data_IF_823231057415
#
_entry.id   IF_823231057415
#
_cell.length_a   1.000
_cell.length_b   1.000
_cell.length_c   1.000
_cell.angle_alpha   90.00
_cell.angle_beta   90.00
_cell.angle_gamma   90.00
#
_symmetry.space_group_name_H-M   'P 1'
#
loop_
_entity.id
_entity.type
_entity.pdbx_description
1 polymer ?
#
# COMPACT_ATOMS: atom_id res chain seq x y z
N UNK A 1 24.72 33.23 13.48
CA UNK A 1 24.92 31.96 12.95
C UNK A 1 23.27 31.48 13.34
N UNK A 2 22.56 31.28 11.70
CA UNK A 2 21.43 30.73 12.07
C UNK A 2 20.93 29.28 11.75
N UNK A 3 20.59 28.74 12.66
CA UNK A 3 20.32 27.06 12.95
C UNK A 3 19.99 26.87 11.17
N UNK A 4 19.85 26.00 10.87
CA UNK A 4 19.67 25.65 9.75
C UNK A 4 18.26 24.75 10.23
N UNK A 5 17.04 24.51 10.07
CA UNK A 5 16.42 23.94 10.38
C UNK A 5 16.06 22.62 10.02
N UNK A 6 16.40 21.48 10.24
CA UNK A 6 16.36 20.35 9.83
C UNK A 6 15.08 19.92 9.15
N UNK A 7 15.23 19.62 7.65
CA UNK A 7 14.30 19.16 6.79
C UNK A 7 13.61 18.16 7.61
N UNK A 8 12.46 18.11 8.19
CA UNK A 8 12.00 17.15 8.36
C UNK A 8 11.39 16.58 6.56
N UNK A 9 11.69 15.52 6.18
CA UNK A 9 11.42 15.00 5.18
C UNK A 9 9.83 14.98 5.32
N UNK A 10 9.11 15.75 4.28
CA UNK A 10 7.83 15.09 4.03
C UNK A 10 7.37 14.27 4.30
N UNK A 11 6.12 13.69 4.84
CA UNK A 11 5.79 11.88 5.23
C UNK A 11 6.28 11.62 4.25
N UNK A 12 7.48 10.60 4.41
CA UNK A 12 7.95 9.69 3.21
C UNK A 12 6.35 8.70 3.10
N UNK A 13 5.35 8.66 3.30
CA UNK A 13 4.36 7.83 2.55
C UNK A 13 3.25 8.55 1.59
N UNK A 14 3.31 7.70 0.92
CA UNK A 14 2.63 7.95 -0.55
C UNK A 14 1.11 7.70 -0.65
N UNK A 15 0.86 6.75 -0.12
CA UNK A 15 -0.48 6.05 0.01
C UNK A 15 -0.53 4.86 0.73
N UNK A 16 -1.79 4.80 1.38
CA UNK A 16 -2.25 3.62 2.56
C UNK A 16 -3.27 3.26 1.95
N UNK A 17 -3.29 1.51 2.05
CA UNK A 17 -4.38 0.78 2.01
C UNK A 17 -5.12 0.52 3.66
N UNK A 18 -6.01 1.51 3.78
CA UNK A 18 -6.84 1.34 4.78
C UNK A 18 -7.79 0.34 4.95
N UNK A 19 -8.22 -0.14 3.70
CA UNK A 19 -9.48 -1.32 3.34
C UNK A 19 -8.77 -2.90 3.79
N UNK A 20 -7.40 -2.76 2.95
CA UNK A 20 -6.86 -4.28 3.84
C UNK A 20 -6.42 -4.27 5.07
N UNK A 21 -6.62 -3.94 5.82
CA UNK A 21 -6.38 -3.96 7.18
C UNK A 21 -7.83 -4.37 8.12
N UNK A 22 -8.56 -3.61 7.49
CA UNK A 22 -9.69 -4.20 7.82
C UNK A 22 -10.60 -5.23 7.20
N UNK A 23 -10.22 -5.48 6.05
CA UNK A 23 -10.58 -6.90 4.95
C UNK A 23 -10.08 -8.47 5.62
N UNK A 24 -8.92 -7.89 6.01
CA UNK A 24 -7.75 -9.26 6.11
C UNK A 24 -6.96 -9.10 7.34
N UNK A 25 -6.62 -10.42 7.67
CA UNK A 25 -5.53 -10.29 9.10
C UNK A 25 -4.75 -10.26 8.12
N UNK A 26 -3.39 -9.36 8.40
CA UNK A 26 -2.12 -9.40 7.96
C UNK A 26 -1.31 -10.40 8.98
N UNK A 27 -0.53 -11.60 8.33
CA UNK A 27 0.34 -12.23 9.38
C UNK A 27 1.84 -11.98 8.92
N UNK A 28 2.31 -11.50 7.80
CA UNK A 28 3.54 -11.22 7.72
C UNK A 28 3.70 -10.04 6.46
N UNK A 29 4.82 -9.09 7.13
CA UNK A 29 4.56 -7.90 5.73
C UNK A 29 5.80 -7.96 5.07
N UNK A 30 5.94 -7.78 4.04
CA UNK A 30 7.96 -7.65 3.03
C UNK A 30 7.77 -6.35 2.32
N UNK A 31 8.96 -5.88 2.17
CA UNK A 31 8.97 -4.76 1.41
C UNK A 31 9.31 -5.08 0.31
N UNK A 32 8.94 -4.83 -1.19
CA UNK A 32 9.40 -4.69 -2.13
C UNK A 32 9.67 -3.50 -2.93
N UNK A 33 10.37 -3.54 -3.84
CA UNK A 33 10.43 -2.45 -5.19
C UNK A 33 9.63 -2.44 -6.01
N UNK A 34 9.12 -1.67 -6.81
CA UNK A 34 8.26 -1.42 -7.58
C UNK A 34 9.58 -0.71 -9.00
N UNK A 35 9.14 -1.59 -10.02
CA UNK A 35 9.38 -0.71 -11.80
C UNK A 35 8.02 0.01 -12.22
N UNK A 36 8.81 1.42 -11.91
CA UNK A 36 7.97 1.89 -12.59
C UNK A 36 8.66 2.94 -13.70
N UNK A 37 7.53 3.38 -14.31
CA UNK A 37 8.18 4.59 -15.19
C UNK A 37 7.59 6.00 -15.23
N UNK A 38 8.86 6.96 -15.59
CA UNK A 38 9.31 8.39 -15.43
C UNK A 38 7.97 9.01 -15.05
N UNK A 39 6.80 9.06 -15.86
CA UNK A 39 5.34 10.04 -15.17
C UNK A 39 5.13 9.17 -14.25
N UNK A 40 4.74 7.93 -13.95
CA UNK A 40 4.59 7.54 -12.70
C UNK A 40 5.11 7.60 -11.14
N UNK A 41 6.15 8.44 -11.31
CA UNK A 41 7.27 8.50 -10.42
C UNK A 41 7.09 10.54 -10.22
N UNK A 42 6.64 11.05 -11.40
CA UNK A 42 6.28 12.40 -10.68
C UNK A 42 5.01 12.27 -10.51
N UNK A 43 3.53 11.46 -11.12
CA UNK A 43 2.61 11.34 -10.31
C UNK A 43 2.49 11.11 -9.00
N UNK A 44 3.50 10.18 -8.51
CA UNK A 44 3.70 9.38 -7.01
C UNK A 44 4.03 10.87 -6.13
N UNK A 45 4.82 11.90 -6.62
CA UNK A 45 5.27 12.53 -5.87
C UNK A 45 4.12 14.00 -6.37
N UNK A 46 3.33 14.07 -6.79
CA UNK A 46 2.20 14.78 -6.46
C UNK A 46 0.66 13.92 -5.62
N UNK A 47 1.18 12.93 -5.08
CA UNK A 47 0.44 11.93 -4.34
C UNK A 47 -1.27 11.26 -5.50
N UNK A 48 -0.53 11.69 -6.55
CA UNK A 48 -1.99 11.00 -7.04
C UNK A 48 -1.77 9.37 -7.03
N UNK A 49 -2.06 8.98 -6.15
CA UNK A 49 -1.80 6.81 -6.56
C UNK A 49 -2.79 6.49 -5.47
N UNK A 50 -3.30 5.63 -6.41
CA UNK A 50 -4.48 4.99 -4.96
C UNK A 50 -3.79 2.77 -5.17
N UNK A 51 -3.62 2.73 -3.92
CA UNK A 51 -3.77 1.18 -4.04
C UNK A 51 -4.87 0.44 -3.08
N UNK A 52 -6.09 1.09 -3.00
CA UNK A 52 -7.13 0.53 -2.02
C UNK A 52 -7.68 -1.25 -2.45
N UNK A 53 -7.65 -1.13 -3.60
CA UNK A 53 -8.00 -2.29 -4.16
C UNK A 53 -6.71 -3.21 -5.15
N UNK A 54 -5.53 -2.91 -4.35
CA UNK A 54 -4.82 -3.33 -5.03
C UNK A 54 -4.05 -5.08 -4.81
N UNK A 55 -3.92 -6.04 -5.32
CA UNK A 55 -3.39 -7.54 -5.08
C UNK A 55 -2.04 -7.50 -5.77
N UNK A 56 -1.30 -8.74 -5.51
CA UNK A 56 0.11 -9.05 -5.74
C UNK A 56 -0.25 -10.52 -6.69
N UNK A 57 -0.48 -10.79 -7.92
CA UNK A 57 -0.09 -11.92 -8.81
C UNK A 57 1.32 -12.23 -8.97
N UNK A 58 1.26 -13.87 -9.10
CA UNK A 58 2.48 -13.99 -9.89
C UNK A 58 2.51 -14.83 -11.12
N UNK A 59 2.82 -14.48 -12.09
CA UNK A 59 3.08 -15.04 -13.28
C UNK A 59 4.62 -15.06 -13.95
N UNK A 60 4.67 -16.63 -14.02
CA UNK A 60 6.40 -16.90 -14.36
C UNK A 60 7.54 -16.98 -13.44
N UNK A 61 7.00 -16.92 -12.25
CA UNK A 61 7.92 -17.26 -11.13
C UNK A 61 8.27 -15.50 -10.69
N UNK A 62 7.64 -14.15 -11.53
CA UNK A 62 7.82 -13.03 -10.98
C UNK A 62 6.29 -12.46 -10.33
N UNK A 63 6.36 -11.27 -9.43
CA UNK A 63 5.71 -10.43 -8.76
C UNK A 63 5.37 -9.63 -9.20
N UNK A 64 3.46 -9.14 -9.77
CA UNK A 64 3.16 -7.98 -10.20
C UNK A 64 2.27 -7.57 -9.31
N UNK A 65 2.19 -6.37 -9.11
CA UNK A 65 1.09 -5.70 -8.46
C UNK A 65 0.09 -5.06 -9.48
N UNK A 66 -1.18 -5.67 -9.54
CA UNK A 66 -2.51 -5.29 -9.60
C UNK A 66 -3.66 -4.56 -9.23
N UNK A 67 -3.91 -3.84 -9.61
CA UNK A 67 -5.15 -2.31 -9.29
C UNK A 67 -5.06 -1.41 -8.81
N UNK A 68 -3.48 -1.30 -8.77
CA UNK A 68 -2.94 -0.16 -8.33
C UNK A 68 -2.68 1.02 -9.36
N UNK A 69 -3.57 1.80 -9.02
CA UNK A 69 -4.11 2.98 -9.82
C UNK A 69 -3.34 4.43 -9.91
N UNK A 70 -2.39 5.01 -10.70
CA UNK A 70 -1.61 5.48 -10.36
C UNK A 70 -1.94 7.06 -11.77
N UNK A 71 -2.84 7.93 -11.31
CA UNK A 71 -3.11 8.76 -12.45
C UNK A 71 -2.29 9.77 -12.80
N UNK A 72 -2.14 9.81 -14.14
CA UNK A 72 -1.35 10.69 -14.94
C UNK A 72 -1.36 11.86 -14.65
N UNK A 73 -0.66 13.06 -14.60
CA UNK A 73 -0.46 14.29 -14.51
C UNK A 73 -1.08 15.05 -16.28
N UNK A 74 -1.64 16.01 -15.87
CA UNK A 74 -2.13 16.78 -17.25
C UNK A 74 -0.74 17.41 -17.59
N UNK A 75 0.42 17.37 -16.92
CA UNK A 75 1.82 17.79 -17.68
C UNK A 75 2.24 16.45 -18.48
N UNK A 76 2.10 15.63 -18.51
CA UNK A 76 2.52 14.23 -18.83
C UNK A 76 2.83 14.32 -20.49
N UNK A 77 4.20 13.73 -21.22
CA UNK A 77 4.25 14.10 -22.17
C UNK A 77 3.28 13.29 -23.08
N UNK A 78 2.92 13.97 -24.02
CA UNK A 78 1.84 13.17 -25.09
C UNK A 78 2.31 12.33 -26.06
N UNK A 79 3.51 11.64 -25.92
CA UNK A 79 4.18 11.04 -26.73
C UNK A 79 4.09 9.76 -25.84
N UNK A 80 3.78 9.73 -24.60
CA UNK A 80 3.77 8.61 -23.68
C UNK A 80 2.11 8.39 -23.15
N UNK A 81 2.00 6.89 -23.61
CA UNK A 81 0.68 6.41 -22.94
C UNK A 81 0.69 5.84 -21.80
N UNK A 82 0.08 6.59 -21.28
CA UNK A 82 0.47 6.93 -19.57
C UNK A 82 -1.14 5.93 -19.19
N UNK A 83 -0.86 4.81 -19.11
CA UNK A 83 -2.29 3.66 -18.87
C UNK A 83 -2.19 3.71 -17.25
N UNK A 84 -3.04 4.70 -16.16
CA UNK A 84 -3.25 3.98 -14.92
C UNK A 84 -3.19 3.04 -14.30
N UNK A 85 -3.97 2.11 -14.52
CA UNK A 85 -4.00 0.60 -14.44
C UNK A 85 -2.83 0.12 -14.08
N UNK A 86 -2.02 0.30 -15.28
CA UNK A 86 -0.32 -0.52 -16.15
C UNK A 86 -0.13 -1.43 -14.54
N UNK A 87 -0.16 -3.01 -14.37
CA UNK A 87 0.57 -3.86 -13.93
C UNK A 87 1.86 -3.47 -13.63
N UNK A 88 2.62 -3.78 -12.10
CA UNK A 88 4.20 -2.88 -11.85
C UNK A 88 4.78 -4.67 -11.49
N UNK A 89 5.34 -4.41 -11.73
CA UNK A 89 6.44 -5.35 -11.92
C UNK A 89 7.21 -5.32 -9.96
N UNK A 90 6.90 -6.27 -9.21
CA UNK A 90 7.77 -6.12 -7.76
C UNK A 90 9.46 -6.53 -7.97
N UNK A 91 9.63 -5.90 -7.36
CA UNK A 91 11.00 -6.45 -7.03
C UNK A 91 11.58 -6.92 -5.49
N UNK A 92 11.84 -8.10 -5.60
CA UNK A 92 11.70 -9.14 -4.15
C UNK A 92 12.87 -10.03 -4.27
N UNK A 93 13.59 -10.29 -3.30
CA UNK A 93 14.46 -11.49 -3.05
C UNK A 93 14.15 -12.91 -3.74
N UNK A 94 14.89 -14.05 -4.66
CA UNK A 94 14.15 -15.07 -5.32
C UNK A 94 13.75 -16.16 -3.84
N UNK A 95 14.53 -16.18 -2.74
CA UNK A 95 13.71 -16.63 -1.62
C UNK A 95 12.54 -16.32 -1.29
N UNK A 96 12.23 -15.00 -1.05
CA UNK A 96 11.07 -14.25 -1.07
C UNK A 96 9.81 -14.85 -1.68
N UNK A 97 10.12 -14.34 -3.26
CA UNK A 97 9.04 -14.81 -4.14
C UNK A 97 9.26 -16.65 -3.91
N UNK A 98 10.02 -17.40 -3.81
CA UNK A 98 9.44 -18.61 -4.18
C UNK A 98 8.76 -19.34 -2.46
N UNK A 99 8.88 -18.83 -1.75
CA UNK A 99 8.16 -18.55 -0.01
C UNK A 99 6.74 -18.08 -0.09
N UNK A 100 6.34 -16.75 -1.12
CA UNK A 100 5.28 -16.22 -0.81
C UNK A 100 4.73 -17.23 -2.19
N UNK A 101 5.25 -17.43 -3.45
CA UNK A 101 4.33 -18.35 -4.22
C UNK A 101 4.01 -19.45 -3.49
N UNK A 102 4.53 -20.56 -2.22
CA UNK A 102 4.05 -21.30 -2.04
C UNK A 102 3.13 -21.24 -0.88
N UNK A 103 3.01 -20.29 -0.15
CA UNK A 103 1.82 -19.99 0.37
C UNK A 103 0.42 -19.93 0.30
N UNK A 104 0.32 -18.70 -1.13
CA UNK A 104 -0.43 -18.83 -1.88
C UNK A 104 -1.12 -19.66 -2.60
N UNK A 105 -0.06 -20.83 -3.35
CA UNK A 105 -0.42 -22.14 -3.90
C UNK A 105 -1.00 -22.81 -2.98
N UNK A 106 -0.43 -23.05 -1.51
CA UNK A 106 -0.89 -24.12 -0.63
C UNK A 106 -2.10 -23.86 0.46
N UNK A 107 -1.88 -22.67 0.75
CA UNK A 107 -2.71 -22.38 1.99
C UNK A 107 -3.70 -21.50 1.78
N UNK A 108 -4.00 -20.58 0.15
CA UNK A 108 -4.71 -20.11 -0.14
C UNK A 108 -5.26 -18.72 0.22
N UNK A 109 -3.70 -18.22 0.75
CA UNK A 109 -3.43 -16.79 0.70
C UNK A 109 -3.83 -16.06 0.08
N UNK A 110 -3.75 -14.74 0.13
CA UNK A 110 -3.96 -13.60 -0.85
C UNK A 110 -2.78 -12.19 -0.62
N UNK A 111 -2.16 -11.99 -1.39
CA UNK A 111 -0.98 -11.31 -1.18
C UNK A 111 -1.88 -9.65 -1.74
N UNK A 112 -1.85 -8.66 -0.48
CA UNK A 112 -2.29 -7.49 -0.82
C UNK A 112 -1.28 -6.30 -0.53
N UNK A 113 -1.16 -5.42 -1.51
CA UNK A 113 -0.35 -4.29 -0.79
C UNK A 113 -1.38 -3.09 0.02
N UNK A 114 -0.07 -3.27 0.93
CA UNK A 114 -0.45 -2.00 2.54
C UNK A 114 -0.24 -0.54 2.57
N UNK A 115 1.01 -0.47 1.76
CA UNK A 115 1.74 1.14 2.18
C UNK A 115 2.27 1.37 1.09
N UNK A 116 2.11 2.37 0.28
CA UNK A 116 3.44 2.50 -0.18
C UNK A 116 3.97 4.06 -0.13
N UNK A 117 5.44 4.02 -0.15
CA UNK A 117 6.54 5.42 0.79
C UNK A 117 8.01 5.20 -0.18
N UNK A 118 8.35 6.60 0.66
CA UNK A 118 9.31 6.86 -0.18
C UNK A 118 10.33 6.07 0.66
N UNK A 119 11.67 5.21 0.45
CA UNK A 119 12.56 5.04 0.84
C UNK A 119 13.94 5.33 0.19
N UNK A 120 14.64 6.85 0.57
CA UNK A 120 15.37 7.23 -0.26
C UNK A 120 14.79 8.26 -1.50
N UNK A 121 15.65 7.61 -2.91
CA UNK A 121 14.78 7.94 -3.82
C UNK A 121 13.99 7.00 -4.48
N UNK A 122 13.82 6.10 -3.75
CA UNK A 122 12.92 5.12 -4.67
C UNK A 122 11.87 4.86 -3.76
N UNK A 123 10.61 4.72 -4.83
CA UNK A 123 9.31 3.97 -4.28
C UNK A 123 9.65 2.73 -3.95
N UNK A 124 9.09 2.32 -2.48
CA UNK A 124 8.93 1.20 -1.75
C UNK A 124 7.34 0.54 -1.67
N UNK A 125 7.04 -0.55 -1.86
CA UNK A 125 5.31 -0.93 -1.66
C UNK A 125 6.10 -2.52 -0.53
N UNK A 126 4.83 -2.27 0.56
CA UNK A 126 4.87 -2.81 1.81
C UNK A 126 3.70 -3.96 1.10
N UNK A 127 3.78 -5.33 1.07
CA UNK A 127 2.92 -6.38 0.72
C UNK A 127 2.70 -6.68 2.07
N UNK A 128 1.67 -7.10 2.43
CA UNK A 128 1.24 -8.35 3.31
C UNK A 128 1.25 -9.90 2.75
N UNK A 129 1.67 -10.66 3.37
CA UNK A 129 0.50 -12.15 3.30
C UNK A 129 -1.12 -12.22 4.20
N UNK A 130 -2.24 -12.16 3.54
CA UNK A 130 -3.07 -11.65 3.88
C UNK A 130 -4.53 -13.00 3.88
N UNK A 131 -5.08 -12.96 4.90
CA UNK A 131 -5.95 -14.18 5.00
C UNK A 131 -7.58 -13.06 5.14
N UNK A 132 -8.32 -13.99 4.44
CA UNK A 132 -9.94 -13.36 4.21
C UNK A 132 -10.21 -12.79 5.63
N UNK A 133 -10.87 -11.64 6.55
CA UNK A 133 -11.82 -12.06 7.91
C UNK A 133 -13.00 -12.38 7.91
N UNK A 134 -13.54 -13.45 8.66
CA UNK A 134 -15.07 -13.38 8.46
C UNK A 134 -16.14 -11.90 9.25
N UNK A 135 -17.67 -12.47 8.17
CA UNK A 135 -18.30 -11.26 8.30
C UNK A 135 -18.41 -11.09 10.08
N UNK A 136 -18.25 -11.72 10.83
CA UNK A 136 -18.49 -11.83 12.76
C UNK A 136 -17.32 -10.60 13.10
N UNK A 137 -16.10 -11.49 12.46
CA UNK A 137 -14.90 -10.38 12.60
C UNK A 137 -14.45 -9.18 12.56
N UNK A 138 -15.40 -9.19 11.14
CA UNK A 138 -15.52 -7.60 10.75
C UNK A 138 -16.66 -6.61 11.48
N UNK A 139 -17.56 -7.54 12.15
CA UNK A 139 -18.62 -6.67 12.54
C UNK A 139 -18.43 -5.91 13.95
N UNK A 140 -17.25 -7.13 14.51
CA UNK A 140 -16.98 -6.51 15.93
C UNK A 140 -15.76 -5.62 16.32
N UNK A 141 -14.77 -5.39 14.72
CA UNK A 141 -13.82 -4.60 14.55
C UNK A 141 -14.58 -3.15 13.93
N UNK A 142 -16.00 -3.05 13.96
CA UNK A 142 -16.57 -2.37 13.45
C UNK A 142 -17.43 -1.25 15.18
N UNK A 143 -17.60 -2.32 15.85
CA UNK A 143 -18.11 -1.95 17.05
C UNK A 143 -17.11 -1.34 17.65
N UNK A 144 -15.99 -2.19 18.03
CA UNK A 144 -14.73 -1.86 18.50
C UNK A 144 -14.26 0.13 17.86
N UNK A 145 -13.95 -0.03 16.88
CA UNK A 145 -13.74 1.37 16.36
C UNK A 145 -15.11 2.75 16.50
N UNK A 146 -16.20 2.11 16.45
CA UNK A 146 -17.49 3.33 16.85
C UNK A 146 -17.11 3.42 18.65
N UNK A 147 -17.28 2.18 19.59
CA UNK A 147 -16.86 2.33 20.63
C UNK A 147 -15.38 3.20 21.44
N UNK A 148 -14.32 2.85 20.42
CA UNK A 148 -13.05 3.73 20.62
C UNK A 148 -13.30 5.53 20.17
N UNK A 149 -14.25 5.81 19.05
CA UNK A 149 -14.44 7.12 18.86
C UNK A 149 -15.29 7.86 19.73
N UNK A 150 -16.74 6.84 20.28
CA UNK A 150 -17.24 7.43 21.63
C UNK A 150 -17.17 7.81 22.77
N UNK A 151 -16.07 6.88 22.98
CA UNK A 151 -15.37 7.18 23.87
C UNK A 151 -14.44 8.52 24.00
N UNK A 152 -13.63 8.64 23.06
CA UNK A 152 -13.19 9.75 22.64
C UNK A 152 -13.41 11.19 22.93
N UNK A 153 -14.76 11.29 22.19
CA UNK A 153 -15.45 11.92 22.62
C UNK A 153 -15.97 12.46 23.91
N UNK A 154 -16.90 11.51 24.44
CA UNK A 154 -16.82 11.65 26.05
C UNK A 154 -15.52 12.32 27.10
N UNK A 155 -14.13 11.83 26.64
CA UNK A 155 -13.27 12.55 27.17
C UNK A 155 -13.04 13.89 27.07
N UNK A 156 -13.05 14.23 25.61
CA UNK A 156 -13.07 15.55 25.07
C UNK A 156 -13.77 16.52 25.28
N UNK A 157 -15.18 16.05 26.29
CA UNK A 157 -16.29 17.00 26.64
C UNK A 157 -16.66 17.05 28.03
N UNK A 158 -15.71 16.17 28.60
CA UNK A 158 -15.60 16.51 30.31
C UNK A 158 -14.70 17.35 30.63
N UNK A 159 -13.61 17.58 29.53
CA UNK A 159 -12.33 18.26 30.17
C UNK A 159 -12.64 19.92 28.99
N UNK A 160 -14.07 20.03 28.98
CA UNK A 160 -14.28 21.54 28.90
C UNK A 160 -15.06 22.24 29.52
#
# INVERSE_FOLDING_TARGET
MTKKKAHKPGSATIAQNKRARFEYFIEEEIEAGLALQGWEVKSLRAGKANISDSYVMFRDGEAYLFGATISPLNVASTHVVCDPTRSRKLLLKKRELDSLIGRVNREGYTIVALSMYWKNAWSKVKIGVAKGKKEHDKRDDIKDREWQTAKARIMKHANR
#
